data_IF_745772165026
#
_entry.id   IF_745772165026
#
_cell.length_a   1.000
_cell.length_b   1.000
_cell.length_c   1.000
_cell.angle_alpha   90.00
_cell.angle_beta   90.00
_cell.angle_gamma   90.00
#
_symmetry.space_group_name_H-M   'P 1'
#
loop_
_entity.id
_entity.type
_entity.pdbx_description
1 polymer ?
#
# COMPACT_ATOMS: atom_id res chain seq x y z
N UNK A 1 10.10 15.87 -6.72
CA UNK A 1 9.34 16.62 -6.56
C UNK A 1 8.55 15.92 -5.39
N UNK A 2 8.13 16.62 -3.96
CA UNK A 2 7.87 15.83 -2.92
C UNK A 2 5.99 15.62 -3.18
N UNK A 3 5.41 14.85 -2.71
CA UNK A 3 4.10 14.57 -3.31
C UNK A 3 3.50 15.61 -2.13
N UNK A 4 2.21 16.37 -2.29
CA UNK A 4 1.41 17.29 -1.77
C UNK A 4 0.06 15.90 -1.70
N UNK A 5 0.06 15.62 0.21
CA UNK A 5 -0.48 14.70 0.52
C UNK A 5 -2.57 15.18 0.56
N UNK A 6 -2.44 16.56 0.03
CA UNK A 6 -3.80 17.66 0.07
C UNK A 6 -4.33 17.42 -0.70
N UNK A 7 -3.42 17.43 -2.21
CA UNK A 7 -3.72 17.84 -3.91
C UNK A 7 -4.74 16.46 -3.98
N UNK A 8 -5.48 16.91 -5.12
CA UNK A 8 -6.59 15.95 -5.89
C UNK A 8 -5.61 14.72 -6.55
N UNK A 9 -6.14 13.39 -6.23
CA UNK A 9 -6.17 12.25 -6.84
C UNK A 9 -5.33 12.68 -8.17
N UNK A 10 -4.09 11.86 -8.86
CA UNK A 10 -4.03 11.91 -9.89
C UNK A 10 -3.83 10.43 -10.55
N UNK A 11 -4.58 10.09 -11.46
CA UNK A 11 -4.95 8.72 -11.92
C UNK A 11 -3.68 8.33 -12.65
N UNK A 12 -2.60 9.35 -13.33
CA UNK A 12 -1.55 8.40 -13.55
C UNK A 12 -0.40 8.14 -12.92
N UNK A 13 -0.56 8.30 -11.96
CA UNK A 13 0.66 7.42 -10.63
C UNK A 13 0.64 5.75 -11.14
N UNK A 14 1.92 5.29 -10.97
CA UNK A 14 1.99 4.21 -11.55
C UNK A 14 1.21 3.10 -10.53
N UNK A 15 0.87 3.38 -9.16
CA UNK A 15 0.35 2.67 -8.89
C UNK A 15 -1.69 2.19 -9.61
N UNK A 16 -2.22 3.34 -9.57
CA UNK A 16 -3.44 3.31 -10.61
C UNK A 16 -3.22 2.64 -11.72
N UNK A 17 -2.05 2.64 -12.04
CA UNK A 17 -1.70 2.07 -13.82
C UNK A 17 -1.64 0.70 -13.54
N UNK A 18 -1.23 0.06 -12.46
CA UNK A 18 -0.88 -1.47 -11.64
C UNK A 18 -2.74 -2.22 -11.79
N UNK A 19 -3.17 -0.88 -11.19
CA UNK A 19 -4.39 -1.50 -10.78
C UNK A 19 -5.35 -1.42 -12.07
N UNK A 20 -5.62 -0.80 -13.21
CA UNK A 20 -6.14 -0.93 -14.29
C UNK A 20 -5.33 -1.88 -15.18
N UNK A 21 -4.45 -2.70 -14.25
CA UNK A 21 -3.57 -3.54 -15.50
C UNK A 21 -2.67 -3.42 -16.87
N UNK A 22 -2.31 -1.99 -16.54
CA UNK A 22 -1.27 -1.25 -17.45
C UNK A 22 0.43 -1.75 -17.55
N UNK A 23 0.18 -1.84 -15.91
CA UNK A 23 1.74 -2.28 -15.94
C UNK A 23 1.67 -3.47 -14.52
N UNK A 24 2.62 -4.43 -15.31
CA UNK A 24 2.16 -5.80 -14.36
C UNK A 24 2.96 -5.42 -12.91
N UNK A 25 2.57 -6.44 -12.36
CA UNK A 25 3.03 -6.83 -11.10
C UNK A 25 3.57 -8.41 -10.33
N UNK A 26 4.37 -8.47 -9.73
CA UNK A 26 4.11 -9.65 -8.59
C UNK A 26 3.17 -9.68 -7.91
N UNK A 27 1.85 -10.18 -8.06
CA UNK A 27 0.87 -10.36 -6.79
C UNK A 27 1.25 -10.97 -5.89
N UNK A 28 1.46 -10.70 -4.68
CA UNK A 28 0.95 -11.52 -3.47
C UNK A 28 -0.07 -12.10 -3.08
N UNK A 29 -1.34 -10.80 -3.02
CA UNK A 29 -2.90 -11.01 -3.08
C UNK A 29 -4.17 -10.11 -3.12
N UNK A 30 -4.64 -10.33 -3.67
CA UNK A 30 -5.71 -9.71 -4.34
C UNK A 30 -7.17 -9.72 -3.73
N UNK A 31 -8.36 -9.08 -3.33
CA UNK A 31 -9.79 -8.73 -2.78
C UNK A 31 -10.19 -7.94 -3.51
N UNK A 32 -11.37 -7.58 -3.22
CA UNK A 32 -12.39 -6.27 -3.73
C UNK A 32 -12.27 -5.32 -3.25
N UNK A 33 -11.02 -5.20 -1.85
CA UNK A 33 -10.48 -4.01 -1.42
C UNK A 33 -9.20 -3.21 -1.47
N UNK A 34 -7.92 -4.31 -1.87
CA UNK A 34 -6.97 -4.21 -1.69
C UNK A 34 -5.98 -5.43 -3.07
N UNK A 35 -4.91 -4.69 -3.04
CA UNK A 35 -4.03 -5.54 -4.25
C UNK A 35 -2.76 -5.19 -3.60
N UNK A 36 -2.13 -6.79 -3.41
CA UNK A 36 -0.49 -6.60 -2.81
C UNK A 36 0.22 -7.61 -3.57
N UNK A 37 1.67 -6.91 -3.71
CA UNK A 37 2.59 -7.21 -4.81
C UNK A 37 4.05 -6.64 -4.09
N UNK A 38 4.58 -7.51 -4.31
CA UNK A 38 6.54 -7.51 -4.55
C UNK A 38 6.86 -6.01 -4.55
N UNK A 39 7.65 -5.03 -3.79
CA UNK A 39 8.60 -3.72 -4.29
C UNK A 39 9.50 -4.58 -5.36
N UNK A 40 9.59 -3.68 -6.24
CA UNK A 40 10.46 -4.20 -7.35
C UNK A 40 11.95 -3.86 -6.80
N UNK A 41 12.10 -3.22 -5.72
CA UNK A 41 13.29 -2.17 -5.37
C UNK A 41 13.12 -2.46 -3.51
N UNK A 42 13.24 -3.83 -3.38
CA UNK A 42 13.45 -4.41 -1.91
C UNK A 42 14.23 -3.61 -1.13
N UNK A 43 14.11 -3.10 -0.23
CA UNK A 43 14.76 -3.07 1.27
C UNK A 43 14.98 -4.14 2.35
N UNK A 44 14.19 -5.15 2.25
CA UNK A 44 14.39 -6.36 3.48
C UNK A 44 13.87 -7.61 2.40
N UNK A 45 13.97 -8.46 3.12
CA UNK A 45 14.07 -9.98 2.43
C UNK A 45 12.67 -10.17 2.15
N UNK A 46 11.75 -9.46 2.64
CA UNK A 46 10.01 -9.76 2.38
C UNK A 46 10.13 -7.87 2.22
N UNK A 47 9.77 -7.71 1.51
CA UNK A 47 9.26 -5.80 1.05
C UNK A 47 7.93 -5.85 0.29
N UNK A 48 6.53 -6.41 0.90
CA UNK A 48 5.66 -6.48 0.17
C UNK A 48 4.77 -4.74 0.32
N UNK A 49 3.71 -4.33 -1.03
CA UNK A 49 3.14 -2.86 -0.45
C UNK A 49 1.64 -3.79 -0.55
N UNK A 50 0.57 -3.06 -0.33
CA UNK A 50 -0.43 -3.27 0.05
C UNK A 50 -1.51 -2.11 0.10
N UNK A 51 -1.69 -1.81 -1.09
CA UNK A 51 -2.81 -0.98 -1.63
C UNK A 51 -4.21 -0.93 -1.82
N UNK A 52 -4.68 0.14 -1.31
CA UNK A 52 -6.20 0.20 -1.90
C UNK A 52 -6.95 0.19 -3.45
N UNK A 53 -7.69 -0.02 -3.70
CA UNK A 53 -8.47 -0.31 -4.72
C UNK A 53 -8.94 1.15 -5.01
N UNK A 54 -9.62 1.78 -4.08
CA UNK A 54 -9.91 2.86 -4.59
C UNK A 54 -9.05 4.28 -4.31
N UNK A 55 -9.44 5.47 -4.85
CA UNK A 55 -8.27 6.19 -5.52
C UNK A 55 -7.92 7.40 -4.20
N UNK A 56 -7.17 6.87 -3.50
CA UNK A 56 -6.57 7.61 -2.24
C UNK A 56 -5.81 7.98 -2.96
N UNK A 57 -5.04 9.27 -2.09
CA UNK A 57 -3.66 9.89 -2.21
C UNK A 57 -2.56 9.08 -0.71
N UNK A 58 -3.13 9.07 0.03
CA UNK A 58 -2.20 8.91 1.57
C UNK A 58 -3.15 8.25 2.59
N UNK A 59 -2.74 8.03 3.75
CA UNK A 59 -3.46 7.77 4.81
C UNK A 59 -4.46 8.38 5.73
N UNK A 60 -3.85 9.71 5.37
CA UNK A 60 -4.54 10.81 5.59
C UNK A 60 -6.50 11.25 4.85
N UNK A 61 -6.10 10.72 3.30
CA UNK A 61 -7.40 11.19 2.67
C UNK A 61 -7.81 9.81 2.98
N UNK A 62 -7.35 8.46 2.65
CA UNK A 62 -8.07 7.66 3.32
C UNK A 62 -8.47 7.47 4.63
N UNK A 63 -8.23 7.43 5.42
CA UNK A 63 -8.65 7.85 6.83
C UNK A 63 -9.41 9.15 6.98
N UNK A 64 -9.95 9.88 6.65
CA UNK A 64 -10.87 11.18 6.48
C UNK A 64 -11.83 10.79 5.32
N UNK A 65 -11.55 10.24 4.50
CA UNK A 65 -12.98 10.21 3.36
C UNK A 65 -13.42 8.72 3.21
N UNK A 66 -12.54 7.54 3.42
CA UNK A 66 -12.62 6.21 2.90
C UNK A 66 -14.31 6.04 3.64
N UNK A 67 -15.19 5.45 3.21
CA UNK A 67 -15.89 4.58 3.38
C UNK A 67 -15.84 3.19 4.81
N UNK A 68 -16.37 3.33 5.65
CA UNK A 68 -16.20 2.30 6.83
C UNK A 68 -16.15 1.02 6.23
N UNK A 69 -16.53 0.46 5.37
CA UNK A 69 -16.15 -0.79 4.53
C UNK A 69 -14.95 -1.20 3.76
N UNK A 70 -14.45 0.20 3.34
CA UNK A 70 -12.85 0.43 2.60
C UNK A 70 -11.89 0.27 3.28
N UNK A 71 -11.84 1.18 4.72
CA UNK A 71 -10.95 0.94 5.53
C UNK A 71 -11.08 -0.48 6.21
N UNK A 72 -12.16 -0.79 6.50
CA UNK A 72 -12.04 -2.27 7.54
C UNK A 72 -11.57 -3.39 6.19
N UNK A 73 -11.95 -3.10 5.24
CA UNK A 73 -11.57 -4.80 4.25
C UNK A 73 -9.49 -4.38 4.06
N UNK A 74 -9.37 -2.75 3.51
CA UNK A 74 -8.39 -2.52 3.53
C UNK A 74 -7.24 -3.36 4.64
N UNK A 75 -7.29 -2.70 6.00
CA UNK A 75 -6.56 -3.17 7.09
C UNK A 75 -6.67 -4.87 7.09
N UNK A 76 -7.74 -5.15 7.07
CA UNK A 76 -7.92 -6.48 7.36
C UNK A 76 -6.88 -7.11 6.27
N UNK A 77 -7.02 -6.59 5.02
CA UNK A 77 -6.25 -7.42 3.81
C UNK A 77 -4.97 -7.39 4.21
N UNK A 78 -3.92 -6.17 4.70
CA UNK A 78 -2.61 -5.57 5.20
C UNK A 78 -2.42 -6.82 6.23
N UNK A 79 -2.96 -6.77 7.62
CA UNK A 79 -3.38 -7.88 8.22
C UNK A 79 -3.23 -9.72 7.72
N UNK A 80 -4.35 -10.04 6.57
CA UNK A 80 -3.97 -11.34 5.99
C UNK A 80 -2.96 -11.42 5.13
N UNK A 81 -1.76 -10.42 4.32
CA UNK A 81 -0.96 -10.80 3.79
C UNK A 81 -0.01 -10.94 4.48
N UNK A 82 0.62 -10.51 5.73
CA UNK A 82 1.50 -10.49 6.76
C UNK A 82 1.44 -11.91 6.89
N UNK A 83 0.16 -12.50 7.49
CA UNK A 83 0.13 -14.38 7.87
C UNK A 83 -0.13 -14.71 6.63
N UNK A 84 0.33 -14.40 5.45
CA UNK A 84 0.31 -15.27 4.22
C UNK A 84 1.61 -15.54 4.14
N UNK A 85 2.30 -14.57 4.33
CA UNK A 85 3.55 -14.53 4.24
C UNK A 85 4.45 -14.72 5.72
N UNK A 86 3.85 -15.49 6.47
CA UNK A 86 4.20 -16.11 8.13
C UNK A 86 5.03 -15.23 8.69
N UNK A 87 4.76 -14.16 8.80
CA UNK A 87 5.72 -13.01 9.25
C UNK A 87 4.82 -12.45 10.65
N UNK A 88 3.92 -13.12 11.63
CA UNK A 88 3.48 -12.55 12.72
C UNK A 88 4.66 -13.20 13.66
N UNK A 89 4.85 -14.90 13.98
CA UNK A 89 5.75 -15.34 14.71
C UNK A 89 6.92 -14.17 15.00
N UNK A 90 8.14 -14.14 13.54
CA UNK A 90 9.19 -13.48 14.07
C UNK A 90 8.95 -12.08 13.90
N UNK A 91 7.61 -11.82 13.66
CA UNK A 91 7.45 -9.61 13.79
C UNK A 91 8.03 -9.29 12.07
N UNK A 92 7.20 -8.05 12.41
CA UNK A 92 7.01 -7.35 10.82
C UNK A 92 6.97 -5.74 11.47
N UNK A 93 7.29 -5.18 10.29
CA UNK A 93 6.89 -3.38 10.48
C UNK A 93 6.22 -3.23 9.05
N UNK A 94 5.11 -2.05 9.35
CA UNK A 94 3.84 -1.38 8.49
C UNK A 94 4.92 -0.38 8.68
N UNK A 95 4.70 0.63 7.50
CA UNK A 95 4.91 1.66 7.12
C UNK A 95 4.19 2.47 5.93
N UNK A 96 3.56 3.24 6.33
CA UNK A 96 3.03 4.42 5.56
C UNK A 96 3.30 5.23 5.08
N UNK A 97 4.03 6.11 4.45
CA UNK A 97 4.34 7.43 3.94
C UNK A 97 3.28 8.65 3.58
N UNK A 98 3.55 9.65 4.23
CA UNK A 98 2.23 10.48 3.46
C UNK A 98 3.20 12.14 3.69
N UNK A 99 2.92 12.27 2.59
CA UNK A 99 3.48 13.78 1.78
C UNK A 99 4.88 13.87 1.74
N UNK A 100 4.99 15.05 1.78
CA UNK A 100 6.39 15.53 1.37
C UNK A 100 7.52 15.39 2.63
N UNK A 101 7.13 15.72 4.09
CA UNK A 101 8.12 15.05 5.56
C UNK A 101 7.94 13.73 5.58
N UNK A 102 7.35 12.87 5.12
CA UNK A 102 6.56 11.52 5.40
C UNK A 102 7.96 10.87 4.23
N UNK A 103 8.03 11.51 3.02
CA UNK A 103 8.73 10.95 2.09
C UNK A 103 7.83 9.85 0.93
N UNK A 104 7.04 10.46 0.36
CA UNK A 104 5.67 9.62 -0.03
C UNK A 104 6.80 10.04 -1.29
N UNK A 105 6.49 8.92 -2.22
CA UNK A 105 6.96 8.72 -3.77
C UNK A 105 5.80 8.48 -4.44
N UNK A 106 4.86 7.76 -4.28
CA UNK A 106 3.66 7.75 -5.22
C UNK A 106 2.57 8.21 -4.62
N UNK A 107 1.68 8.65 -5.39
CA UNK A 107 0.29 9.51 -5.16
C UNK A 107 -1.00 8.82 -4.93
N UNK A 108 -0.66 7.17 -4.06
CA UNK A 108 -1.40 6.99 -4.32
C UNK A 108 -1.22 5.74 -2.87
N UNK A 109 -2.04 5.53 -1.26
CA UNK A 109 -1.82 5.04 -0.73
C UNK A 109 -0.93 4.17 -0.58
N UNK A 110 0.29 3.43 -0.14
CA UNK A 110 0.82 1.96 -0.02
C UNK A 110 1.17 1.84 1.33
N UNK A 111 0.87 0.85 1.89
CA UNK A 111 1.58 0.28 3.41
C UNK A 111 2.50 -0.59 2.92
N UNK A 112 3.60 -0.47 3.02
CA UNK A 112 5.32 -1.41 3.32
C UNK A 112 4.68 -2.37 4.77
N UNK A 113 5.31 -3.16 3.86
CA UNK A 113 5.30 -4.66 5.28
C UNK A 113 6.25 -5.02 4.71
N UNK A 114 7.49 -4.99 5.68
CA UNK A 114 8.99 -5.06 6.01
C UNK A 114 8.80 -6.20 7.08
N UNK A 115 10.09 -7.34 6.19
CA UNK A 115 9.89 -8.54 7.24
C UNK A 115 11.67 -8.94 6.77
N UNK A 116 11.62 -10.67 7.47
CA UNK A 116 12.61 -11.42 7.14
C UNK A 116 13.62 -11.34 7.70
N UNK A 117 13.93 -10.28 8.63
CA UNK A 117 15.19 -9.78 9.29
C UNK A 117 15.16 -8.88 10.30
N UNK A 118 15.81 -8.28 11.34
CA UNK A 118 15.74 -7.56 12.63
C UNK A 118 15.94 -5.90 11.92
#
# INVERSE_FOLDING_TARGET
MPIDALAPYDDQNIFAKILRGEIPNRTVYEDEWALAFHDINPQAPVHVLVIPKGAYVSWDDFTAKAPDAEILGFIRAVGHVARELGLPAPGYRLLANTGGHGHQEVPHLHVHIFGGRQ
#
